data_IF_679877794985
#
_entry.id   IF_679877794985
#
_cell.length_a   1.000
_cell.length_b   1.000
_cell.length_c   1.000
_cell.angle_alpha   90.00
_cell.angle_beta   90.00
_cell.angle_gamma   90.00
#
_symmetry.space_group_name_H-M   'P 1'
#
loop_
_entity.id
_entity.type
_entity.pdbx_description
1 polymer ?
#
# COMPACT_ATOMS: atom_id res chain seq x y z
N UNK A 1 -25.52 4.84 -57.89
CA UNK A 1 -24.18 4.44 -57.36
C UNK A 1 -24.79 3.49 -56.24
N UNK A 2 -24.48 2.02 -56.47
CA UNK A 2 -24.67 1.04 -54.98
C UNK A 2 -24.36 0.98 -54.30
N UNK A 3 -24.71 1.02 -53.06
CA UNK A 3 -23.54 1.18 -51.64
C UNK A 3 -23.47 2.40 -51.10
N UNK A 4 -24.20 3.42 -51.69
CA UNK A 4 -23.79 4.51 -51.02
C UNK A 4 -25.20 5.05 -49.90
N UNK A 5 -24.31 5.21 -48.88
CA UNK A 5 -25.54 6.18 -47.86
C UNK A 5 -26.20 7.21 -48.09
N UNK A 6 -27.65 7.24 -47.77
CA UNK A 6 -28.86 7.87 -47.76
C UNK A 6 -28.04 9.75 -48.15
N UNK A 7 -27.67 9.76 -46.18
CA UNK A 7 -27.35 11.20 -45.71
C UNK A 7 -26.19 11.90 -46.80
N UNK A 8 -25.63 11.36 -47.74
CA UNK A 8 -23.88 11.22 -48.24
C UNK A 8 -24.47 12.05 -49.82
N UNK A 9 -24.09 12.87 -50.00
CA UNK A 9 -24.66 13.99 -51.84
C UNK A 9 -23.95 12.48 -52.73
N UNK A 10 -23.93 12.38 -53.37
CA UNK A 10 -23.37 11.88 -54.56
C UNK A 10 -21.94 11.90 -54.89
N UNK A 11 -21.64 13.15 -55.45
CA UNK A 11 -20.48 14.13 -55.53
C UNK A 11 -19.63 13.75 -54.49
N UNK A 12 -19.84 13.46 -53.45
CA UNK A 12 -18.85 13.65 -52.07
C UNK A 12 -18.24 11.95 -51.95
N UNK A 13 -19.58 11.12 -52.58
CA UNK A 13 -18.93 9.78 -52.77
C UNK A 13 -18.42 9.05 -53.53
N UNK A 14 -18.87 10.12 -55.05
CA UNK A 14 -17.77 9.66 -56.20
C UNK A 14 -16.05 10.37 -55.79
N UNK A 15 -15.81 11.55 -54.85
CA UNK A 15 -14.89 11.83 -54.63
C UNK A 15 -14.00 10.96 -53.89
N UNK A 16 -14.92 10.70 -52.57
CA UNK A 16 -14.17 8.96 -52.10
C UNK A 16 -13.46 8.19 -52.65
N UNK A 17 -14.58 7.54 -53.02
CA UNK A 17 -14.74 6.33 -54.31
C UNK A 17 -12.84 6.88 -55.18
N UNK A 18 -12.67 7.97 -55.65
CA UNK A 18 -11.53 8.70 -56.18
C UNK A 18 -10.38 8.24 -55.39
N UNK A 19 -11.09 9.34 -54.34
CA UNK A 19 -9.73 9.33 -53.38
C UNK A 19 -9.20 8.10 -52.64
N UNK A 20 -9.76 6.81 -52.50
CA UNK A 20 -9.94 6.03 -51.74
C UNK A 20 -9.03 4.75 -52.96
N UNK A 21 -9.50 4.61 -54.03
CA UNK A 21 -8.87 4.23 -55.22
C UNK A 21 -7.37 4.51 -55.98
N UNK A 22 -7.22 5.96 -55.53
CA UNK A 22 -5.98 6.28 -55.68
C UNK A 22 -4.78 5.64 -55.38
N UNK A 23 -3.64 5.55 -56.29
CA UNK A 23 -2.37 4.77 -55.87
C UNK A 23 -1.76 5.29 -54.53
N UNK A 24 -1.09 6.45 -54.25
CA UNK A 24 -0.62 7.31 -52.88
C UNK A 24 -1.84 6.80 -51.78
N UNK A 25 -2.83 6.64 -51.76
CA UNK A 25 -3.46 6.15 -50.37
C UNK A 25 -3.89 4.82 -50.55
N UNK A 26 -3.98 3.78 -51.31
CA UNK A 26 -3.41 2.50 -51.30
C UNK A 26 -2.13 1.96 -50.45
N UNK A 27 -1.43 2.80 -51.57
CA UNK A 27 0.26 2.50 -50.68
C UNK A 27 0.48 2.61 -49.14
N UNK A 28 0.04 4.00 -49.10
CA UNK A 28 -0.22 4.19 -47.87
C UNK A 28 -0.81 2.85 -46.73
N UNK A 29 -1.66 2.69 -47.01
CA UNK A 29 -2.61 1.80 -46.40
C UNK A 29 -1.80 0.58 -46.33
N UNK A 30 -1.12 0.02 -47.25
CA UNK A 30 -0.62 -1.30 -47.25
C UNK A 30 0.85 -0.84 -46.95
N UNK A 31 1.40 0.42 -46.51
CA UNK A 31 2.46 0.67 -45.77
C UNK A 31 2.07 0.73 -44.45
N UNK A 32 0.43 1.24 -44.04
CA UNK A 32 0.27 1.46 -42.58
C UNK A 32 0.07 0.04 -41.83
N UNK A 33 -0.46 -1.13 -42.87
CA UNK A 33 -0.53 -2.23 -42.34
C UNK A 33 0.61 -3.29 -42.29
N UNK A 34 1.64 -3.31 -42.68
CA UNK A 34 2.83 -3.45 -42.56
C UNK A 34 3.31 -2.95 -41.36
N UNK A 35 3.29 -1.40 -40.86
CA UNK A 35 3.95 -1.09 -39.73
C UNK A 35 3.07 -1.40 -38.51
N UNK A 36 1.96 -1.55 -38.89
CA UNK A 36 1.14 -2.43 -37.70
C UNK A 36 1.84 -3.89 -37.41
N UNK A 37 1.91 -4.50 -38.15
CA UNK A 37 2.19 -5.94 -38.44
C UNK A 37 3.46 -5.68 -37.42
N UNK A 38 4.66 -4.98 -37.79
CA UNK A 38 6.06 -4.89 -37.33
C UNK A 38 5.97 -4.39 -36.41
N UNK A 39 4.56 -3.61 -35.60
CA UNK A 39 4.97 -3.09 -33.89
C UNK A 39 5.17 -4.14 -32.96
N UNK A 40 6.07 -4.56 -32.75
CA UNK A 40 6.03 -5.47 -31.15
C UNK A 40 5.47 -5.16 -30.10
N UNK A 41 5.57 -4.16 -29.69
CA UNK A 41 5.29 -3.43 -28.24
C UNK A 41 4.64 -2.10 -28.21
N UNK A 42 3.04 -2.33 -28.65
CA UNK A 42 2.51 -0.96 -28.67
C UNK A 42 2.13 -0.36 -27.36
N UNK A 43 2.81 0.76 -26.94
CA UNK A 43 2.45 1.39 -25.77
C UNK A 43 0.94 1.81 -25.68
N UNK A 44 1.04 1.14 -24.52
CA UNK A 44 -0.56 0.85 -23.69
C UNK A 44 -0.23 2.03 -22.73
N UNK A 45 0.49 2.77 -22.64
CA UNK A 45 0.57 3.64 -21.43
C UNK A 45 0.18 5.00 -22.09
N UNK A 46 -1.27 5.38 -22.28
CA UNK A 46 -2.47 5.76 -22.60
C UNK A 46 -2.03 7.38 -22.35
N UNK A 47 -2.72 8.25 -21.56
CA UNK A 47 -2.48 9.71 -21.50
C UNK A 47 -1.53 9.91 -20.44
N UNK A 48 -1.17 8.73 -19.71
CA UNK A 48 -0.76 8.55 -18.65
C UNK A 48 1.51 8.57 -18.58
N UNK A 49 1.42 9.62 -17.96
CA UNK A 49 3.17 10.06 -17.65
C UNK A 49 3.86 8.69 -17.28
N UNK A 50 4.56 8.45 -17.67
CA UNK A 50 5.20 7.22 -16.89
C UNK A 50 6.02 7.36 -15.29
N UNK A 51 6.11 8.65 -15.25
CA UNK A 51 6.02 9.11 -13.63
C UNK A 51 5.14 8.47 -12.85
N UNK A 52 3.47 8.69 -12.74
CA UNK A 52 2.39 8.13 -12.43
C UNK A 52 2.49 6.94 -12.16
N UNK A 53 2.71 6.35 -13.21
CA UNK A 53 2.65 4.50 -13.50
C UNK A 53 3.94 4.26 -12.45
N UNK A 54 5.43 4.79 -12.49
CA UNK A 54 5.96 4.41 -11.42
C UNK A 54 5.82 4.13 -10.12
N UNK A 55 5.01 5.97 -9.81
CA UNK A 55 4.70 5.69 -8.13
C UNK A 55 3.32 4.81 -8.09
N UNK A 56 2.70 4.65 -8.72
CA UNK A 56 1.38 3.62 -8.32
C UNK A 56 2.01 2.53 -8.09
N UNK A 57 2.92 2.18 -9.41
CA UNK A 57 3.67 0.47 -8.90
C UNK A 57 4.32 0.53 -7.63
N UNK A 58 5.14 1.42 -7.10
CA UNK A 58 5.67 1.67 -5.56
C UNK A 58 4.85 2.14 -4.85
N UNK A 59 3.81 2.40 -4.68
CA UNK A 59 2.58 2.38 -3.91
C UNK A 59 1.65 0.69 -3.62
N UNK A 60 1.49 -0.12 -4.68
CA UNK A 60 1.10 -1.41 -5.04
C UNK A 60 2.00 -1.66 -4.31
N UNK A 61 3.48 -1.58 -4.58
CA UNK A 61 4.50 -2.88 -3.79
C UNK A 61 4.86 -2.69 -2.33
N UNK A 62 4.73 -1.30 -2.00
CA UNK A 62 4.69 -1.01 -0.40
C UNK A 62 3.07 -1.57 0.41
N UNK A 63 1.87 -1.47 -0.32
CA UNK A 63 0.49 -1.89 0.52
C UNK A 63 1.12 -3.56 0.62
N UNK A 64 1.49 -4.20 -0.97
CA UNK A 64 1.97 -5.00 -0.62
C UNK A 64 3.20 -6.19 0.41
N UNK A 65 3.79 -5.05 1.12
CA UNK A 65 5.08 -5.36 1.96
C UNK A 65 4.42 -5.90 3.21
N UNK A 66 3.68 -4.05 3.61
CA UNK A 66 2.81 -4.01 4.84
C UNK A 66 1.78 -5.15 5.34
N UNK A 67 0.84 -5.77 3.74
CA UNK A 67 0.13 -6.73 3.89
C UNK A 67 0.29 -8.13 4.60
N UNK A 68 1.86 -8.40 3.79
CA UNK A 68 2.70 -9.41 3.92
C UNK A 68 3.28 -9.28 5.46
N UNK A 69 4.04 -8.38 5.82
CA UNK A 69 4.11 -8.13 7.39
C UNK A 69 3.25 -8.31 8.68
N UNK A 70 1.87 -7.70 7.91
CA UNK A 70 0.84 -8.36 9.01
C UNK A 70 0.55 -9.67 9.27
N UNK A 71 0.66 -10.50 7.80
CA UNK A 71 0.16 -11.56 7.58
C UNK A 71 1.07 -12.43 8.63
N UNK A 72 2.68 -12.00 8.67
CA UNK A 72 3.45 -13.16 9.25
C UNK A 72 3.79 -13.20 10.99
N UNK A 73 2.68 -11.34 11.03
CA UNK A 73 2.71 -11.30 12.85
C UNK A 73 1.49 -12.08 13.04
N UNK A 74 0.07 -11.96 12.59
CA UNK A 74 -1.05 -12.40 12.77
C UNK A 74 -0.43 -14.04 12.70
N UNK A 75 -0.06 -14.70 11.85
CA UNK A 75 0.36 -16.03 12.01
C UNK A 75 1.27 -16.31 13.81
N UNK A 76 1.90 -15.44 13.45
CA UNK A 76 3.28 -15.52 15.04
C UNK A 76 2.32 -15.41 16.30
N UNK A 77 1.46 -14.57 16.15
CA UNK A 77 0.49 -14.04 17.56
C UNK A 77 -0.64 -15.26 17.52
N UNK A 78 -1.03 -15.70 16.53
CA UNK A 78 -2.05 -17.31 16.64
C UNK A 78 -1.74 -18.68 17.10
N UNK A 79 -0.33 -18.55 17.17
CA UNK A 79 0.59 -19.57 17.34
C UNK A 79 0.60 -19.94 18.76
N UNK A 80 0.20 -18.49 19.77
CA UNK A 80 0.98 -18.47 21.08
C UNK A 80 -1.03 -18.42 21.94
N UNK A 81 -1.91 -18.59 20.94
CA UNK A 81 -3.38 -18.68 21.66
C UNK A 81 -4.24 -19.89 21.34
N UNK A 82 -3.76 -20.89 20.25
CA UNK A 82 -4.96 -21.85 19.60
C UNK A 82 -4.08 -23.55 20.07
N UNK A 83 -4.23 -23.53 20.98
CA UNK A 83 -4.83 -25.04 21.20
C UNK A 83 -6.13 -25.13 21.52
N UNK A 84 -7.30 -25.14 21.04
CA UNK A 84 -8.39 -25.82 21.57
C UNK A 84 -9.27 -24.78 21.81
N UNK A 85 -10.48 -24.21 21.11
CA UNK A 85 -11.91 -24.68 21.34
C UNK A 85 -12.43 -24.74 20.04
N UNK A 86 -13.08 -26.21 19.65
CA UNK A 86 -14.68 -26.69 19.25
C UNK A 86 -14.85 -26.75 18.18
N UNK A 87 -14.16 -26.47 17.29
CA UNK A 87 -14.38 -27.73 16.13
C UNK A 87 -14.92 -29.02 16.51
N UNK A 88 -15.83 -29.37 16.78
CA UNK A 88 -16.55 -30.55 16.33
C UNK A 88 -15.53 -31.68 15.72
N UNK A 89 -14.32 -32.42 16.44
CA UNK A 89 -13.23 -33.25 15.94
C UNK A 89 -13.83 -34.15 14.89
N UNK A 90 -13.40 -33.75 13.51
CA UNK A 90 -13.65 -34.47 11.94
C UNK A 90 -13.66 -36.45 12.59
N UNK A 91 -12.35 -36.38 13.03
CA UNK A 91 -12.37 -37.77 14.06
C UNK A 91 -12.92 -38.59 14.73
N UNK A 92 -13.76 -37.68 15.60
CA UNK A 92 -15.07 -37.91 16.43
C UNK A 92 -15.75 -37.99 15.60
N UNK A 93 -16.50 -37.66 14.36
CA UNK A 93 -17.34 -37.65 13.63
C UNK A 93 -17.41 -38.84 12.97
N UNK A 94 -15.90 -39.23 12.47
CA UNK A 94 -15.86 -40.84 12.19
C UNK A 94 -15.70 -42.21 12.93
N UNK A 95 -15.33 -41.09 14.41
CA UNK A 95 -15.02 -42.55 15.28
C UNK A 95 -16.03 -42.71 16.78
N UNK A 96 -16.84 -41.55 16.37
CA UNK A 96 -17.93 -41.32 17.31
C UNK A 96 -17.64 -41.20 18.83
N UNK A 97 -18.54 -40.51 19.35
CA UNK A 97 -18.48 -40.50 21.32
C UNK A 97 -17.07 -41.28 21.61
N UNK A 98 -16.45 -40.62 22.32
CA UNK A 98 -15.49 -41.32 23.42
C UNK A 98 -15.89 -42.15 24.71
N UNK A 99 -15.71 -43.58 24.90
CA UNK A 99 -16.34 -43.84 26.26
C UNK A 99 -15.77 -43.33 27.60
N UNK A 100 -16.44 -43.25 28.68
CA UNK A 100 -16.02 -42.67 29.89
C UNK A 100 -14.84 -43.30 30.62
N UNK A 101 -14.02 -42.84 30.64
CA UNK A 101 -13.13 -43.22 31.82
C UNK A 101 -12.04 -43.76 30.79
N UNK A 102 -11.83 -43.38 29.20
CA UNK A 102 -10.53 -44.15 28.46
C UNK A 102 -10.36 -42.60 27.39
N UNK A 103 -9.45 -43.20 27.11
CA UNK A 103 -8.74 -41.72 26.16
C UNK A 103 -8.12 -42.64 24.84
N UNK A 104 -8.95 -42.52 23.73
CA UNK A 104 -8.27 -43.31 22.48
C UNK A 104 -6.67 -42.95 22.26
N UNK A 105 -6.35 -43.92 21.53
CA UNK A 105 -4.75 -43.40 21.11
C UNK A 105 -3.37 -42.80 22.35
N UNK A 106 -3.88 -43.13 23.55
CA UNK A 106 -3.10 -42.89 24.53
C UNK A 106 -2.61 -44.22 25.51
N UNK A 107 -3.08 -45.44 25.01
CA UNK A 107 -2.87 -46.79 25.56
C UNK A 107 -3.74 -47.15 26.55
N UNK A 108 -3.57 -47.96 27.51
CA UNK A 108 -4.37 -48.69 28.39
C UNK A 108 -4.42 -48.04 29.62
N UNK A 109 -5.72 -47.34 30.12
CA UNK A 109 -5.81 -46.68 31.53
C UNK A 109 -5.60 -45.18 31.45
N UNK A 110 -5.46 -44.46 30.47
CA UNK A 110 -5.12 -43.24 30.17
C UNK A 110 -6.75 -42.37 30.36
N UNK A 111 -6.99 -41.18 31.25
CA UNK A 111 -8.12 -40.81 31.51
C UNK A 111 -7.94 -39.67 31.23
N UNK A 112 -8.83 -38.60 31.18
CA UNK A 112 -9.49 -37.05 30.76
C UNK A 112 -8.79 -36.68 31.75
N UNK A 113 -8.78 -36.68 33.24
CA UNK A 113 -8.41 -36.73 34.42
C UNK A 113 -6.87 -36.21 34.95
N UNK A 114 -6.49 -37.29 33.70
CA UNK A 114 -4.65 -37.41 33.94
C UNK A 114 -4.17 -36.16 32.93
N UNK A 115 -4.61 -35.99 32.17
CA UNK A 115 -4.12 -35.15 30.79
C UNK A 115 -4.81 -33.47 31.17
N UNK A 116 -5.70 -33.30 32.30
CA UNK A 116 -6.54 -32.04 32.91
C UNK A 116 -5.57 -31.30 33.59
N UNK A 117 -5.05 -30.48 33.05
CA UNK A 117 -3.80 -29.92 34.18
C UNK A 117 -4.74 -28.12 34.74
N UNK A 118 -5.03 -27.94 35.49
CA UNK A 118 -5.56 -26.65 36.22
C UNK A 118 -5.80 -25.17 34.72
N UNK A 119 -7.38 -25.11 35.25
CA UNK A 119 -8.50 -24.49 34.68
C UNK A 119 -8.67 -23.18 35.00
N UNK A 120 -7.71 -22.24 33.85
CA UNK A 120 -8.29 -20.66 34.61
C UNK A 120 -8.96 -20.52 34.09
N UNK A 121 -10.30 -19.34 34.27
CA UNK A 121 -11.51 -18.13 33.89
C UNK A 121 -11.18 -17.78 32.39
N UNK A 122 -11.99 -17.74 31.60
CA UNK A 122 -11.88 -16.64 30.60
C UNK A 122 -13.31 -16.38 30.66
N UNK A 123 -13.38 -14.51 31.32
CA UNK A 123 -14.40 -13.89 30.74
C UNK A 123 -13.28 -12.25 30.14
N UNK A 124 -14.52 -11.62 29.26
CA UNK A 124 -13.78 -10.27 29.08
C UNK A 124 -12.56 -9.83 28.02
N UNK A 125 -12.50 -10.58 26.48
CA UNK A 125 -11.34 -10.80 26.03
C UNK A 125 -11.39 -9.52 24.78
N UNK A 126 -13.15 -9.45 24.00
CA UNK A 126 -13.03 -8.58 22.86
C UNK A 126 -12.52 -7.53 23.15
N UNK A 127 -12.58 -6.46 24.15
CA UNK A 127 -12.52 -4.88 24.09
C UNK A 127 -11.41 -4.80 24.30
N UNK A 128 -10.54 -5.20 24.86
CA UNK A 128 -8.60 -4.80 25.20
C UNK A 128 -8.15 -5.86 23.49
N UNK A 129 -8.82 -6.23 22.57
CA UNK A 129 -8.42 -6.17 21.47
C UNK A 129 -8.10 -5.70 20.37
N UNK A 130 -9.57 -4.90 20.50
CA UNK A 130 -9.89 -3.79 19.51
C UNK A 130 -9.36 -2.32 20.16
N UNK A 131 -9.14 -1.61 21.32
CA UNK A 131 -8.16 -0.79 21.30
C UNK A 131 -6.79 -1.27 21.14
N UNK A 132 -6.08 -2.87 21.11
CA UNK A 132 -4.94 -2.64 20.61
C UNK A 132 -4.70 -2.39 18.84
N UNK A 133 -5.88 -2.77 18.49
CA UNK A 133 -5.67 -2.54 16.69
C UNK A 133 -5.76 -1.17 16.56
N UNK A 134 -6.68 -0.30 17.20
CA UNK A 134 -6.59 1.11 16.97
C UNK A 134 -5.28 2.11 17.03
N UNK A 135 -5.10 1.43 17.97
CA UNK A 135 -3.18 1.55 18.92
C UNK A 135 -2.52 1.62 17.88
N UNK A 136 -2.51 0.79 16.98
CA UNK A 136 -1.38 0.12 16.21
C UNK A 136 -1.24 0.72 14.79
N UNK A 137 -2.75 0.83 14.46
CA UNK A 137 -3.12 1.95 13.52
C UNK A 137 -2.28 3.53 13.43
N UNK A 138 -2.91 3.99 14.18
CA UNK A 138 -2.67 5.21 15.14
C UNK A 138 -0.86 5.16 14.73
N UNK A 139 -0.47 4.23 15.32
CA UNK A 139 1.20 4.32 15.44
C UNK A 139 1.84 4.09 13.83
N UNK A 140 1.46 3.05 12.99
CA UNK A 140 1.55 3.11 11.68
C UNK A 140 1.17 5.03 11.14
N UNK A 141 -0.03 5.33 10.90
CA UNK A 141 -0.42 6.75 10.49
C UNK A 141 0.85 7.71 10.57
N UNK A 142 1.22 7.86 12.10
CA UNK A 142 2.24 8.35 12.87
C UNK A 142 3.69 8.54 12.11
N UNK A 143 3.82 7.52 12.16
CA UNK A 143 5.31 6.53 11.70
C UNK A 143 5.52 7.05 9.92
N UNK A 144 4.51 6.80 9.40
CA UNK A 144 4.31 7.27 7.93
C UNK A 144 4.41 8.86 7.60
N UNK A 145 3.72 9.76 8.56
CA UNK A 145 3.91 10.97 8.49
C UNK A 145 5.21 11.73 8.73
N UNK A 146 5.89 10.67 9.78
CA UNK A 146 7.41 11.87 10.25
C UNK A 146 8.60 11.34 9.13
N UNK A 147 8.20 10.05 8.25
CA UNK A 147 8.87 9.22 7.61
C UNK A 147 8.92 10.85 6.08
N UNK A 148 7.44 10.96 5.94
CA UNK A 148 7.60 12.09 4.94
C UNK A 148 7.90 13.33 5.28
N UNK A 149 7.98 13.77 6.49
CA UNK A 149 8.39 15.40 7.00
C UNK A 149 9.85 15.02 6.72
N UNK A 150 10.51 14.01 7.38
CA UNK A 150 11.94 14.15 7.25
C UNK A 150 12.40 13.92 5.92
N UNK A 151 11.95 13.34 5.04
CA UNK A 151 12.08 13.52 3.67
C UNK A 151 12.27 15.19 2.97
N UNK A 152 11.17 15.68 3.73
CA UNK A 152 10.88 17.13 2.52
C UNK A 152 11.82 17.96 3.42
N UNK A 153 12.64 17.69 4.91
CA UNK A 153 13.31 18.23 5.52
C UNK A 153 14.83 18.47 4.90
N UNK A 154 14.88 17.07 4.97
CA UNK A 154 16.56 16.27 3.49
C UNK A 154 16.16 17.47 2.66
N UNK A 155 15.45 17.46 1.89
CA UNK A 155 15.12 18.18 0.01
C UNK A 155 15.90 19.47 0.70
N UNK A 156 14.72 20.52 1.84
CA UNK A 156 14.75 21.79 1.75
C UNK A 156 16.04 21.75 1.66
N UNK A 157 17.30 21.16 3.05
CA UNK A 157 18.41 21.37 3.34
C UNK A 157 19.37 21.23 2.09
N UNK A 158 18.78 20.47 1.27
CA UNK A 158 19.86 20.24 -0.12
C UNK A 158 19.45 21.32 -0.73
N UNK A 159 18.37 21.72 -1.05
CA UNK A 159 18.17 22.78 -1.39
C UNK A 159 18.67 24.13 -1.43
N UNK A 160 18.62 24.40 -0.07
CA UNK A 160 19.45 25.41 0.52
C UNK A 160 20.65 25.17 0.48
N UNK A 161 20.80 24.12 0.91
CA UNK A 161 22.78 23.96 0.04
C UNK A 161 23.62 24.26 -1.01
N UNK A 162 22.91 24.12 -2.04
CA UNK A 162 23.06 24.44 -3.56
C UNK A 162 23.01 25.91 -3.68
N UNK A 163 22.05 26.74 -3.25
CA UNK A 163 21.47 27.78 -3.83
C UNK A 163 23.10 28.63 -2.49
N UNK A 164 23.24 28.57 -1.58
CA UNK A 164 24.41 28.96 -0.78
C UNK A 164 25.63 29.01 -1.63
N UNK A 165 26.10 27.84 -2.16
CA UNK A 165 27.51 26.99 -2.58
C UNK A 165 27.17 28.19 -4.44
N UNK A 166 26.10 27.87 -4.69
CA UNK A 166 25.77 28.88 -5.78
C UNK A 166 26.46 30.24 -5.50
N UNK A 167 25.93 30.98 -4.54
CA UNK A 167 26.28 32.29 -4.19
C UNK A 167 27.06 32.98 -3.76
N UNK A 168 27.68 31.74 -3.21
CA UNK A 168 29.19 32.12 -2.59
C UNK A 168 30.27 31.81 -3.84
N UNK A 169 30.15 30.85 -4.91
CA UNK A 169 31.12 31.23 -5.87
C UNK A 169 30.74 32.59 -6.90
N UNK A 170 29.48 33.03 -6.89
CA UNK A 170 29.55 34.52 -7.36
C UNK A 170 30.37 35.60 -6.85
N UNK A 171 30.22 35.49 -5.45
CA UNK A 171 30.59 36.43 -4.60
C UNK A 171 31.92 36.05 -3.96
N UNK A 172 32.75 35.90 -4.09
CA UNK A 172 33.85 35.56 -2.98
C UNK A 172 34.42 35.70 -1.64
N UNK A 173 33.64 37.48 -1.41
CA UNK A 173 33.80 38.05 -0.44
C UNK A 173 32.66 37.99 0.49
N UNK A 174 31.58 36.82 0.64
CA UNK A 174 30.39 36.97 0.78
C UNK A 174 30.56 35.93 2.00
N UNK A 175 30.39 36.51 3.12
CA UNK A 175 30.68 36.45 4.52
C UNK A 175 29.15 35.59 5.55
N UNK A 176 28.32 34.72 4.60
CA UNK A 176 27.43 33.65 5.12
C UNK A 176 27.30 34.06 6.58
N UNK A 177 26.03 34.38 7.27
CA UNK A 177 25.73 34.13 8.82
C UNK A 177 25.69 32.52 9.20
N UNK A 178 26.37 31.71 10.09
CA UNK A 178 26.14 30.31 10.42
C UNK A 178 24.60 30.31 10.81
N UNK A 179 23.90 31.37 11.66
CA UNK A 179 22.52 31.23 11.83
C UNK A 179 21.54 30.72 11.04
N UNK A 180 22.15 31.27 9.48
CA UNK A 180 21.23 30.47 7.95
C UNK A 180 20.66 29.42 7.80
N UNK A 181 21.69 28.89 8.48
CA UNK A 181 21.46 27.30 8.57
C UNK A 181 20.32 26.71 9.64
N UNK A 182 20.55 27.69 10.60
CA UNK A 182 19.41 27.12 11.94
C UNK A 182 17.90 27.43 11.38
N UNK A 183 17.57 28.28 10.57
CA UNK A 183 16.38 28.54 9.77
C UNK A 183 15.52 27.34 9.20
N UNK A 184 16.69 26.11 9.07
CA UNK A 184 15.95 24.88 8.23
C UNK A 184 16.06 24.14 9.27
N UNK A 185 16.55 23.94 10.75
CA UNK A 185 16.45 22.82 11.60
C UNK A 185 15.21 24.35 12.77
N UNK A 186 14.05 23.03 12.83
CA UNK A 186 12.80 24.06 13.34
C UNK A 186 12.88 23.92 14.51
N UNK A 187 13.22 25.08 15.50
CA UNK A 187 12.69 25.51 16.77
C UNK A 187 12.26 24.12 17.70
N UNK A 188 12.53 23.98 19.04
CA UNK A 188 11.89 23.18 19.69
C UNK A 188 11.47 24.35 20.54
N UNK A 189 10.25 24.51 20.34
CA UNK A 189 9.43 25.31 20.84
C UNK A 189 7.73 25.28 20.27
N UNK A 190 6.76 24.77 20.66
CA UNK A 190 6.55 24.60 22.13
C UNK A 190 5.42 23.40 22.09
N UNK A 191 6.05 21.98 23.08
CA UNK A 191 5.29 21.17 23.58
C UNK A 191 4.60 21.43 25.24
N UNK A 192 4.85 23.03 25.50
CA UNK A 192 4.48 23.11 27.06
C UNK A 192 3.28 23.84 26.79
N UNK A 193 2.57 23.23 26.27
CA UNK A 193 1.04 24.28 26.93
C UNK A 193 -0.46 23.48 26.76
N UNK A 194 0.13 22.09 26.77
CA UNK A 194 -1.25 21.19 27.01
C UNK A 194 -1.00 20.33 28.54
N UNK A 195 -0.16 20.60 29.06
CA UNK A 195 0.01 19.79 30.09
C UNK A 195 0.12 20.40 31.76
N UNK A 196 -0.94 22.11 31.73
CA UNK A 196 -1.29 22.71 32.56
C UNK A 196 -2.59 22.89 32.51
N UNK A 197 -3.46 22.09 32.04
CA UNK A 197 -5.09 22.51 32.41
C UNK A 197 -5.16 21.02 33.03
N UNK A 198 -5.04 19.90 33.65
CA UNK A 198 -5.61 19.22 34.27
C UNK A 198 -5.14 19.27 36.19
N UNK A 199 -4.28 20.20 36.49
CA UNK A 199 -4.40 20.42 37.88
C UNK A 199 -4.81 21.26 38.89
N UNK A 200 -6.09 21.85 38.16
CA UNK A 200 -6.45 22.67 38.76
C UNK A 200 -8.04 22.59 39.06
N UNK A 201 -8.57 21.47 39.08
CA UNK A 201 -10.36 20.87 39.27
C UNK A 201 -10.72 19.86 40.29
N UNK A 202 -9.73 20.09 41.60
CA UNK A 202 -9.36 18.97 42.74
C UNK A 202 -9.43 19.74 43.94
N UNK A 203 -9.76 20.61 44.32
CA UNK A 203 -9.95 21.60 45.61
C UNK A 203 -11.57 21.73 46.04
#
# INVERSE_FOLDING_TARGET
MKNRPVDVPESHFKNLLNYWNSDPHKKMSETNTENRNKLKCPHTDGKTPFALIREEKRRKSLILQILYQVEMERIQSTQESEYVNHSTDDFTSVMGPEHPGRVRLYGRGVTKTVLKGQKGNLGSSDERMQQKIEEIEERIQQRMYEKLNGQKDAMEQNITMNVIARLQHLNLDLRLDPDMLRFSARSPVDTSSAQQAIVQLNS
#
